data_IF_307211891364
#
_entry.id   IF_307211891364
#
_cell.length_a   1.000
_cell.length_b   1.000
_cell.length_c   1.000
_cell.angle_alpha   90.00
_cell.angle_beta   90.00
_cell.angle_gamma   90.00
#
_symmetry.space_group_name_H-M   'P 1'
#
loop_
_entity.id
_entity.type
_entity.pdbx_description
1 polymer ?
#
# COMPACT_ATOMS: atom_id res chain seq x y z
N UNK A 1 27.26 38.22 -15.22
CA UNK A 1 26.04 37.60 -14.51
C UNK A 1 26.63 36.66 -13.68
N UNK A 2 26.16 36.60 -11.95
CA UNK A 2 25.96 36.46 -10.86
C UNK A 2 25.12 35.19 -10.63
N UNK A 3 25.68 34.27 -10.48
CA UNK A 3 24.84 32.91 -10.27
C UNK A 3 24.22 33.23 -8.84
N UNK A 4 23.27 34.01 -8.36
CA UNK A 4 22.78 33.84 -6.76
C UNK A 4 22.06 32.34 -6.84
N UNK A 5 23.02 31.47 -5.68
CA UNK A 5 22.16 30.41 -5.70
C UNK A 5 21.18 30.54 -4.50
N UNK A 6 19.75 30.48 -5.15
CA UNK A 6 18.94 30.40 -4.47
C UNK A 6 18.11 30.20 -3.78
N UNK A 7 18.84 29.78 -2.31
CA UNK A 7 18.15 28.83 -1.61
C UNK A 7 16.67 28.82 -1.56
N UNK A 8 16.11 26.95 -2.09
CA UNK A 8 14.98 26.76 -1.78
C UNK A 8 14.32 26.77 -0.68
N UNK A 9 13.15 27.86 -0.15
CA UNK A 9 12.65 27.52 1.08
C UNK A 9 12.03 25.96 1.48
N UNK A 10 11.44 25.80 2.65
CA UNK A 10 10.74 24.44 2.77
C UNK A 10 9.54 23.67 1.93
N UNK A 11 8.93 25.40 1.53
CA UNK A 11 7.78 25.19 0.92
C UNK A 11 7.85 24.80 -0.34
N UNK A 12 8.76 24.84 -1.08
CA UNK A 12 9.37 24.88 -2.47
C UNK A 12 9.80 23.30 -2.62
N UNK A 13 10.34 22.58 -1.50
CA UNK A 13 11.13 21.76 -1.49
C UNK A 13 10.13 20.47 -1.23
N UNK A 14 9.28 20.57 -0.19
CA UNK A 14 7.79 20.05 -0.48
C UNK A 14 7.20 19.86 -1.66
N UNK A 15 7.02 21.00 -2.00
CA UNK A 15 6.16 21.36 -3.38
C UNK A 15 7.06 20.07 -4.46
N UNK A 16 8.29 20.27 -4.99
CA UNK A 16 9.31 19.61 -5.89
C UNK A 16 9.01 18.00 -5.24
N UNK A 17 8.86 17.71 -4.13
CA UNK A 17 8.40 16.34 -3.33
C UNK A 17 7.66 15.63 -4.30
N UNK A 18 6.18 16.46 -3.90
CA UNK A 18 4.99 16.40 -4.34
C UNK A 18 4.67 15.96 -5.81
N UNK A 19 5.38 17.02 -6.37
CA UNK A 19 5.18 16.51 -8.22
C UNK A 19 6.10 15.09 -8.44
N UNK A 20 7.43 15.38 -8.01
CA UNK A 20 7.76 14.05 -8.38
C UNK A 20 6.77 13.22 -7.83
N UNK A 21 6.30 12.86 -6.88
CA UNK A 21 5.53 12.05 -6.78
C UNK A 21 4.09 11.29 -7.23
N UNK A 22 3.46 12.67 -7.43
CA UNK A 22 2.39 12.58 -8.17
C UNK A 22 2.46 12.59 -9.42
N UNK A 23 3.90 12.75 -10.36
CA UNK A 23 3.79 12.75 -11.71
C UNK A 23 4.59 12.27 -12.16
N UNK A 24 5.47 11.76 -11.40
CA UNK A 24 6.74 11.02 -11.68
C UNK A 24 8.15 11.68 -13.02
N UNK A 25 8.03 13.32 -12.89
CA UNK A 25 8.76 13.86 -14.02
C UNK A 25 10.00 13.92 -13.50
N UNK A 26 11.09 13.74 -14.70
CA UNK A 26 11.96 13.88 -14.23
C UNK A 26 12.92 15.03 -13.32
N UNK A 27 13.95 14.58 -12.91
CA UNK A 27 14.55 15.48 -11.82
C UNK A 27 15.53 16.98 -13.09
N UNK A 28 15.68 16.45 -14.07
CA UNK A 28 15.89 18.21 -15.03
C UNK A 28 14.88 19.11 -14.89
N UNK A 29 13.84 18.14 -15.09
CA UNK A 29 12.60 19.35 -15.41
C UNK A 29 12.43 20.16 -14.32
N UNK A 30 11.88 19.14 -13.08
CA UNK A 30 12.15 19.83 -11.84
C UNK A 30 13.22 21.30 -11.44
N UNK A 31 14.28 20.54 -12.21
CA UNK A 31 15.72 21.68 -11.58
C UNK A 31 15.55 22.93 -12.50
N UNK A 32 15.00 23.18 -13.85
CA UNK A 32 14.71 23.40 -14.68
C UNK A 32 13.79 24.81 -14.04
N UNK A 33 12.57 24.01 -13.59
CA UNK A 33 11.36 25.03 -13.04
C UNK A 33 11.57 25.33 -11.97
N UNK A 34 12.55 24.96 -11.06
CA UNK A 34 13.17 25.52 -9.70
C UNK A 34 14.43 26.02 -10.04
N UNK A 35 14.73 26.76 -10.99
CA UNK A 35 16.12 27.57 -11.21
C UNK A 35 17.86 26.70 -10.29
N UNK A 36 17.01 25.66 -10.51
CA UNK A 36 18.86 24.90 -8.93
C UNK A 36 19.13 23.93 -10.36
N UNK A 37 20.16 23.32 -9.60
CA UNK A 37 21.13 21.82 -9.84
C UNK A 37 19.71 20.69 -9.92
N UNK A 38 20.35 19.60 -10.85
CA UNK A 38 19.71 18.93 -10.76
C UNK A 38 20.23 17.94 -9.32
N UNK A 39 21.55 18.00 -9.28
CA UNK A 39 22.03 17.59 -7.82
C UNK A 39 21.18 17.61 -6.65
N UNK A 40 20.78 18.97 -6.18
CA UNK A 40 19.85 20.07 -5.75
C UNK A 40 18.31 19.50 -5.48
N UNK A 41 17.85 19.43 -6.69
CA UNK A 41 16.88 18.71 -6.18
C UNK A 41 16.47 17.06 -6.28
N UNK A 42 17.45 16.46 -6.87
CA UNK A 42 17.38 14.86 -6.42
C UNK A 42 18.09 14.77 -4.60
N UNK A 43 19.03 15.76 -3.77
CA UNK A 43 19.34 15.74 -2.75
C UNK A 43 18.46 16.16 -1.75
N UNK A 44 16.71 17.35 -2.10
CA UNK A 44 16.02 17.50 -1.15
C UNK A 44 15.02 16.18 -1.14
N UNK A 45 14.66 15.68 -2.41
CA UNK A 45 14.50 14.30 -2.82
C UNK A 45 14.17 13.53 -1.94
N UNK A 46 15.43 13.17 -1.77
CA UNK A 46 16.03 11.59 -0.80
C UNK A 46 15.58 12.11 0.41
N UNK A 47 16.36 12.67 0.70
CA UNK A 47 16.11 14.16 2.63
C UNK A 47 14.72 13.82 2.78
N UNK A 48 13.77 14.36 2.30
CA UNK A 48 12.22 14.69 2.38
C UNK A 48 11.73 13.26 2.13
N UNK A 49 12.35 12.13 1.13
CA UNK A 49 11.79 11.08 1.52
C UNK A 49 11.92 10.48 2.75
N UNK A 50 13.06 10.14 2.85
CA UNK A 50 13.77 9.85 4.44
C UNK A 50 12.56 10.63 5.31
N UNK A 51 12.78 11.95 5.94
CA UNK A 51 11.95 12.40 7.13
C UNK A 51 10.42 11.96 6.96
N UNK A 52 9.91 11.76 5.61
CA UNK A 52 8.43 11.55 5.08
C UNK A 52 8.28 10.12 5.80
N UNK A 53 9.19 8.75 5.38
CA UNK A 53 9.12 7.76 5.85
C UNK A 53 9.21 7.57 7.11
N UNK A 54 10.12 8.33 7.86
CA UNK A 54 9.94 8.49 9.32
C UNK A 54 9.09 9.23 10.12
N UNK A 55 8.06 9.47 9.55
CA UNK A 55 6.77 10.55 9.90
C UNK A 55 5.81 9.56 9.87
N UNK A 56 5.69 8.69 8.70
CA UNK A 56 4.62 8.47 8.14
C UNK A 56 4.65 6.48 8.72
N UNK A 57 5.82 6.25 8.87
CA UNK A 57 5.90 4.80 9.56
C UNK A 57 5.08 4.83 10.80
N UNK A 58 4.97 5.88 11.47
CA UNK A 58 4.23 5.97 12.63
C UNK A 58 2.85 5.88 12.84
N UNK A 59 1.88 6.03 11.80
CA UNK A 59 0.87 5.88 11.04
C UNK A 59 0.22 4.48 11.00
N UNK A 60 1.24 3.72 10.64
CA UNK A 60 1.23 2.50 10.02
C UNK A 60 1.14 1.75 11.24
N UNK A 61 0.00 0.91 12.02
CA UNK A 61 -0.18 0.54 13.12
C UNK A 61 -1.13 -0.44 13.42
N UNK A 62 -0.81 -1.77 13.96
CA UNK A 62 -1.71 -2.83 14.00
C UNK A 62 -2.67 -2.35 15.39
N UNK A 63 -4.26 -1.91 15.22
CA UNK A 63 -4.94 -1.32 15.99
C UNK A 63 -5.48 -2.74 16.92
N UNK A 64 -6.15 -2.51 18.34
CA UNK A 64 -6.45 -3.43 19.06
C UNK A 64 -8.03 -4.01 18.53
N UNK A 65 -8.37 -5.17 18.43
CA UNK A 65 -9.51 -5.52 17.88
C UNK A 65 -10.68 -4.69 18.36
N UNK A 66 -10.54 -4.31 19.45
CA UNK A 66 -11.86 -3.54 19.80
C UNK A 66 -11.61 -2.20 19.71
N UNK A 67 -11.20 -1.80 19.48
CA UNK A 67 -11.13 -0.31 18.85
C UNK A 67 -11.11 -0.66 17.20
N UNK A 68 -11.25 -0.98 16.22
CA UNK A 68 -11.21 -1.78 15.36
C UNK A 68 -12.92 -2.24 15.33
N UNK A 69 -13.71 -2.75 16.15
CA UNK A 69 -15.01 -3.14 16.24
C UNK A 69 -15.82 -1.33 16.74
N UNK A 70 -15.25 -1.02 17.76
CA UNK A 70 -15.62 0.57 17.81
C UNK A 70 -16.33 0.47 16.45
N UNK A 71 -15.01 1.32 15.92
CA UNK A 71 -15.64 2.18 14.69
C UNK A 71 -15.58 1.84 13.21
N UNK A 72 -16.16 0.25 13.01
CA UNK A 72 -16.65 -0.50 11.73
C UNK A 72 -17.79 0.02 11.36
N UNK A 73 -17.87 0.31 9.86
CA UNK A 73 -19.35 0.84 9.90
C UNK A 73 -20.21 -0.34 10.10
N UNK A 74 -21.19 0.32 10.14
CA UNK A 74 -22.77 -0.61 10.41
C UNK A 74 -22.97 -1.79 9.47
N UNK A 75 -22.88 -1.41 8.14
CA UNK A 75 -22.90 -2.36 7.08
C UNK A 75 -22.22 -3.66 7.13
N UNK A 76 -21.01 -3.39 7.66
CA UNK A 76 -19.87 -4.43 7.94
C UNK A 76 -20.22 -5.11 9.23
N UNK A 77 -20.97 -4.53 10.36
CA UNK A 77 -21.19 -5.19 11.46
C UNK A 77 -22.94 -6.04 11.05
N UNK A 78 -23.22 -5.63 10.64
CA UNK A 78 -24.56 -6.30 9.85
C UNK A 78 -24.57 -7.53 9.19
N UNK A 79 -23.61 -6.90 8.31
CA UNK A 79 -22.98 -8.67 6.97
C UNK A 79 -22.22 -9.57 8.14
N UNK A 80 -21.55 -8.81 9.05
CA UNK A 80 -20.29 -10.15 9.29
C UNK A 80 -20.02 -10.07 10.88
N UNK A 81 -20.67 -9.33 11.67
CA UNK A 81 -20.59 -8.87 13.33
C UNK A 81 -18.99 -8.37 13.28
N UNK A 82 -19.06 -8.38 14.42
CA UNK A 82 -17.35 -8.05 15.33
C UNK A 82 -16.58 -8.87 14.89
N UNK A 83 -15.95 -9.55 13.77
CA UNK A 83 -15.37 -10.02 13.26
C UNK A 83 -14.27 -9.79 12.69
N UNK A 84 -14.88 -8.80 11.61
CA UNK A 84 -13.79 -8.51 10.42
C UNK A 84 -12.85 -7.63 11.17
N UNK A 85 -11.92 -7.90 10.75
CA UNK A 85 -10.23 -7.05 11.18
C UNK A 85 -9.62 -6.24 10.09
N UNK A 86 -9.38 -7.19 9.30
CA UNK A 86 -8.55 -6.04 8.41
C UNK A 86 -9.22 -6.68 6.55
N UNK A 87 -8.84 -5.64 5.16
CA UNK A 87 -9.52 -6.00 4.25
C UNK A 87 -7.27 -6.24 3.90
N UNK A 88 -7.20 -6.90 3.08
CA UNK A 88 -6.09 -7.41 2.31
C UNK A 88 -5.72 -7.33 0.94
N UNK A 89 -4.69 -6.43 0.54
CA UNK A 89 -4.67 -5.78 -0.61
C UNK A 89 -3.12 -6.29 -1.36
N UNK A 90 -2.87 -5.98 -2.29
CA UNK A 90 -1.84 -6.43 -3.13
C UNK A 90 -1.66 -5.25 -4.33
N UNK A 91 -1.03 -4.09 -3.77
CA UNK A 91 -0.78 -3.47 -5.36
C UNK A 91 0.77 -3.34 -5.91
N UNK A 92 0.54 -3.27 -7.29
CA UNK A 92 2.16 -3.27 -7.97
C UNK A 92 2.23 -1.79 -8.54
N UNK A 93 3.75 -1.80 -8.10
CA UNK A 93 4.13 -0.30 -8.47
C UNK A 93 4.77 -0.65 -10.02
N UNK A 94 4.77 -0.17 -11.30
CA UNK A 94 5.97 -0.28 -12.52
C UNK A 94 7.22 0.38 -12.00
N UNK A 95 8.05 -0.62 -12.72
CA UNK A 95 9.37 -0.14 -12.55
C UNK A 95 10.62 -0.45 -14.03
N UNK A 96 11.15 0.50 -13.95
CA UNK A 96 11.74 0.40 -15.14
C UNK A 96 12.55 -1.39 -15.39
N UNK A 97 12.68 -1.89 -16.72
CA UNK A 97 13.33 -3.28 -17.01
C UNK A 97 14.68 -3.53 -16.26
N UNK A 98 14.82 -4.05 -15.16
CA UNK A 98 16.13 -4.69 -15.01
C UNK A 98 17.01 -5.12 -15.74
N UNK A 99 19.11 -4.09 -15.63
CA UNK A 99 19.27 -5.25 -16.32
C UNK A 99 19.77 -6.55 -16.27
N UNK A 100 19.86 -6.61 -14.63
CA UNK A 100 19.79 -7.95 -14.30
C UNK A 100 18.70 -9.11 -14.92
N UNK A 101 19.14 -10.12 -15.52
CA UNK A 101 18.07 -11.29 -15.87
C UNK A 101 17.76 -12.22 -15.12
N UNK A 102 17.79 -12.24 -13.80
CA UNK A 102 17.58 -12.53 -12.61
C UNK A 102 16.81 -12.06 -12.21
N UNK A 103 16.88 -10.19 -11.24
CA UNK A 103 16.51 -9.26 -11.21
C UNK A 103 15.16 -9.48 -12.11
N UNK A 104 15.32 -9.03 -13.44
CA UNK A 104 13.96 -8.97 -14.70
C UNK A 104 13.09 -10.06 -14.59
N UNK A 105 13.51 -11.74 -14.05
CA UNK A 105 12.48 -12.65 -14.05
C UNK A 105 11.78 -12.76 -12.78
N UNK A 106 12.00 -12.28 -11.49
CA UNK A 106 11.40 -11.78 -9.98
C UNK A 106 10.80 -10.95 -10.10
N UNK A 107 11.04 -9.99 -11.12
CA UNK A 107 9.72 -8.14 -10.81
C UNK A 107 9.11 -8.66 -12.01
N UNK A 108 9.09 -9.67 -13.23
CA UNK A 108 8.14 -9.56 -13.77
C UNK A 108 6.73 -10.66 -13.93
N UNK A 109 5.77 -9.38 -13.88
CA UNK A 109 4.04 -9.65 -13.37
C UNK A 109 3.14 -10.05 -14.57
N UNK A 110 3.01 -11.30 -14.97
CA UNK A 110 2.32 -12.10 -15.70
C UNK A 110 0.80 -11.11 -15.51
N UNK A 111 0.39 -10.36 -14.41
CA UNK A 111 -0.49 -9.58 -14.43
C UNK A 111 -0.56 -8.41 -15.50
N UNK A 112 0.27 -7.94 -15.15
CA UNK A 112 0.66 -6.39 -14.95
C UNK A 112 1.33 -6.55 -16.81
N UNK A 113 1.63 -7.50 -17.12
CA UNK A 113 2.81 -7.96 -18.69
C UNK A 113 3.50 -7.19 -18.78
N UNK A 114 4.53 -6.79 -17.21
CA UNK A 114 5.71 -5.70 -17.14
C UNK A 114 6.84 -5.98 -16.00
N UNK A 115 7.75 -5.35 -15.63
CA UNK A 115 8.85 -5.91 -14.59
C UNK A 115 7.87 -4.24 -13.60
N UNK A 116 7.50 -5.15 -12.23
CA UNK A 116 6.81 -4.52 -11.04
C UNK A 116 7.36 -5.01 -9.68
N UNK A 117 7.46 -4.72 -8.73
CA UNK A 117 7.14 -4.25 -7.40
C UNK A 117 6.07 -4.63 -6.95
N UNK A 118 5.87 -5.64 -5.93
CA UNK A 118 4.24 -5.53 -4.77
C UNK A 118 4.43 -5.70 -3.58
N UNK A 119 3.13 -5.13 -3.03
CA UNK A 119 3.56 -5.02 -1.67
C UNK A 119 2.40 -5.33 -1.27
N UNK A 120 2.71 -5.73 -0.25
CA UNK A 120 0.95 -6.54 0.53
C UNK A 120 0.54 -5.44 1.77
N UNK A 121 -0.49 -5.11 1.64
CA UNK A 121 -1.00 -4.09 2.07
C UNK A 121 -2.63 -5.26 3.23
N UNK A 122 -2.20 -4.50 4.90
CA UNK A 122 -3.67 -4.82 5.55
C UNK A 122 -4.24 -3.61 5.61
N UNK A 123 -5.32 -2.68 5.59
CA UNK A 123 -6.29 -1.92 5.36
C UNK A 123 -7.72 -2.38 6.76
N UNK A 124 -7.62 -1.39 7.59
CA UNK A 124 -9.05 -1.52 8.03
C UNK A 124 -9.62 -0.77 7.97
N UNK A 125 -11.34 -1.19 8.12
CA UNK A 125 -12.24 -1.00 7.87
C UNK A 125 -12.71 0.69 7.67
N UNK A 126 -11.97 1.40 7.82
CA UNK A 126 -11.61 2.61 7.99
C UNK A 126 -10.85 3.81 7.17
N UNK A 127 -10.38 2.48 6.36
CA UNK A 127 -9.60 2.36 5.04
C UNK A 127 -7.94 3.04 5.66
N UNK A 128 -7.35 3.39 7.27
CA UNK A 128 -5.91 3.28 7.56
C UNK A 128 -5.69 2.06 6.79
N UNK A 129 -4.08 2.48 6.60
CA UNK A 129 -2.85 1.50 6.30
C UNK A 129 -2.58 1.12 7.74
N UNK A 130 -3.01 -0.73 7.93
CA UNK A 130 -2.30 -0.91 9.40
C UNK A 130 -1.18 -2.51 9.41
N UNK A 131 -0.53 -2.26 8.34
CA UNK A 131 -0.15 -3.33 7.76
C UNK A 131 0.89 -2.88 6.50
N UNK A 132 1.97 -2.94 6.07
CA UNK A 132 2.74 -2.54 5.31
C UNK A 132 4.19 -4.13 4.74
N UNK A 133 4.17 -4.61 4.01
CA UNK A 133 5.24 -5.44 3.69
C UNK A 133 6.31 -5.32 2.92
N UNK A 134 7.48 -5.90 3.24
CA UNK A 134 8.59 -5.55 2.41
C UNK A 134 8.14 -5.51 0.68
N UNK A 135 8.41 -5.16 0.04
CA UNK A 135 8.63 -4.90 -1.23
C UNK A 135 9.03 -6.37 -2.06
N UNK A 136 8.16 -7.01 -2.82
CA UNK A 136 8.38 -8.15 -3.52
C UNK A 136 8.69 -7.30 -4.61
N UNK A 137 9.35 -9.01 -6.09
CA UNK A 137 9.28 -8.78 -7.07
C UNK A 137 7.73 -8.92 -7.81
N UNK A 138 7.28 -8.76 -8.68
CA UNK A 138 6.29 -8.94 -9.32
C UNK A 138 5.47 -9.95 -9.75
N UNK A 139 6.75 -11.06 -10.19
CA UNK A 139 6.48 -12.63 -10.08
C UNK A 139 5.19 -13.38 -8.64
N UNK A 140 6.04 -12.50 -8.19
CA UNK A 140 5.76 -13.09 -6.64
C UNK A 140 4.31 -13.46 -6.45
N UNK A 141 3.30 -14.48 -5.91
CA UNK A 141 1.62 -14.37 -5.89
C UNK A 141 1.38 -13.65 -4.74
N UNK A 142 0.00 -13.70 -4.45
CA UNK A 142 -0.21 -12.55 -3.19
C UNK A 142 -0.41 -13.84 -2.35
N UNK A 143 -0.44 -15.18 -2.75
CA UNK A 143 -0.58 -16.18 -1.39
C UNK A 143 0.83 -16.63 -0.43
N UNK A 144 2.18 -16.41 -1.59
CA UNK A 144 3.30 -16.49 -1.56
C UNK A 144 3.84 -14.76 -0.23
N UNK A 145 3.23 -13.97 -0.58
CA UNK A 145 3.24 -12.55 0.06
C UNK A 145 2.82 -13.08 1.62
N UNK A 146 1.31 -13.14 1.18
CA UNK A 146 0.58 -13.44 2.51
C UNK A 146 1.60 -14.32 3.68
N UNK A 147 1.94 -15.45 3.15
CA UNK A 147 2.62 -16.33 3.70
C UNK A 147 4.05 -15.78 4.42
N UNK A 148 4.57 -15.10 3.55
CA UNK A 148 6.23 -14.71 4.31
C UNK A 148 6.38 -13.40 4.94
N UNK A 149 5.55 -12.80 4.61
CA UNK A 149 5.42 -11.16 5.24
C UNK A 149 5.21 -11.12 6.17
N UNK A 150 4.79 -12.06 7.06
CA UNK A 150 4.22 -11.34 8.71
C UNK A 150 3.16 -11.19 8.67
N UNK A 151 2.05 -10.76 8.13
CA UNK A 151 1.09 -10.46 8.06
C UNK A 151 0.02 -11.33 8.99
N UNK A 152 -0.04 -12.96 8.60
CA UNK A 152 -0.45 -13.96 9.43
C UNK A 152 0.05 -14.01 10.81
N UNK A 153 0.69 -13.39 11.64
CA UNK A 153 1.11 -13.48 12.82
C UNK A 153 0.91 -12.28 13.98
N UNK A 154 -0.18 -11.33 12.79
CA UNK A 154 -0.89 -10.26 13.34
C UNK A 154 -2.37 -10.66 13.57
N UNK A 155 -2.79 -12.23 13.35
CA UNK A 155 -4.01 -12.31 13.54
C UNK A 155 -4.48 -12.96 14.72
N UNK A 156 -5.89 -13.24 15.23
CA UNK A 156 -5.51 -13.58 16.62
C UNK A 156 -7.25 -14.41 16.29
N UNK A 157 -7.33 -15.64 17.43
CA UNK A 157 -8.24 -16.57 16.93
C UNK A 157 -9.71 -15.81 16.66
N UNK A 158 -10.36 -16.23 15.75
CA UNK A 158 -11.79 -15.69 16.01
C UNK A 158 -11.82 -14.88 14.84
N UNK A 159 -10.45 -14.28 14.33
CA UNK A 159 -10.75 -12.83 13.44
C UNK A 159 -11.47 -13.37 12.05
N UNK A 160 -11.85 -12.43 10.93
CA UNK A 160 -12.31 -12.58 9.42
C UNK A 160 -11.52 -11.58 8.92
N UNK A 161 -10.67 -11.82 7.91
CA UNK A 161 -9.74 -11.26 7.51
C UNK A 161 -10.20 -11.18 5.95
N UNK A 162 -10.82 -9.82 5.23
CA UNK A 162 -11.62 -10.01 3.76
C UNK A 162 -10.59 -9.75 2.43
N UNK A 163 -10.51 -10.21 1.84
CA UNK A 163 -9.76 -9.95 0.28
C UNK A 163 -10.57 -10.07 -0.96
N UNK A 164 -9.78 -9.79 -1.99
CA UNK A 164 -10.45 -9.66 -3.25
C UNK A 164 -10.39 -11.64 -3.75
N UNK A 165 -10.89 -12.01 -5.16
CA UNK A 165 -10.87 -12.79 -5.46
C UNK A 165 -9.73 -13.46 -5.96
N UNK A 166 -8.65 -12.83 -5.97
CA UNK A 166 -7.42 -13.51 -6.29
C UNK A 166 -6.84 -14.14 -4.86
N UNK A 167 -7.03 -14.21 -3.87
CA UNK A 167 -6.29 -14.82 -2.61
C UNK A 167 -6.97 -16.00 -2.18
N UNK A 168 -6.04 -17.21 -2.98
CA UNK A 168 -5.93 -18.29 -2.01
C UNK A 168 -5.77 -18.89 -0.96
N UNK A 169 -5.82 -18.34 0.10
CA UNK A 169 -5.36 -18.40 1.35
C UNK A 169 -6.03 -18.69 2.83
N UNK A 170 -7.18 -19.47 2.52
CA UNK A 170 -8.17 -20.01 3.02
C UNK A 170 -7.30 -20.70 3.94
N UNK A 171 -6.50 -21.77 3.76
CA UNK A 171 -5.94 -22.47 4.72
C UNK A 171 -4.56 -21.86 5.83
N UNK A 172 -3.95 -21.07 5.31
CA UNK A 172 -2.72 -20.32 5.94
C UNK A 172 -3.63 -19.52 6.97
N UNK A 173 -4.54 -18.58 6.67
CA UNK A 173 -5.86 -18.29 7.48
C UNK A 173 -6.30 -18.83 8.94
N UNK A 174 -6.71 -20.13 7.95
CA UNK A 174 -7.52 -20.98 8.85
C UNK A 174 -5.96 -21.86 10.12
N UNK A 175 -4.89 -22.09 9.60
CA UNK A 175 -3.96 -22.14 10.95
C UNK A 175 -4.12 -20.97 11.88
N UNK A 176 -4.57 -19.81 11.70
CA UNK A 176 -4.29 -19.12 12.41
C UNK A 176 -5.65 -18.65 13.62
N UNK A 177 -6.37 -20.12 13.22
CA UNK A 177 -7.89 -19.65 14.09
C UNK A 177 -9.05 -18.62 13.37
N UNK A 178 -8.56 -17.99 12.50
CA UNK A 178 -8.95 -16.73 11.81
C UNK A 178 -10.34 -17.42 10.30
N UNK A 179 -10.53 -16.64 9.56
CA UNK A 179 -11.73 -16.65 8.65
C UNK A 179 -11.87 -15.82 7.31
N UNK A 180 -11.09 -16.31 5.87
CA UNK A 180 -10.77 -15.94 4.70
C UNK A 180 -12.71 -14.91 4.64
N UNK A 181 -12.95 -14.46 4.11
CA UNK A 181 -13.92 -13.75 3.63
C UNK A 181 -13.85 -13.36 2.02
N UNK A 182 -13.53 -13.78 1.34
CA UNK A 182 -13.86 -12.70 -0.12
C UNK A 182 -14.80 -12.32 -0.57
N UNK A 183 -14.71 -10.77 -0.98
CA UNK A 183 -15.43 -9.98 -1.36
C UNK A 183 -16.08 -10.75 -2.55
N UNK A 184 -15.75 -11.29 -3.68
CA UNK A 184 -16.13 -11.71 -4.61
C UNK A 184 -17.64 -13.04 -4.59
N UNK A 185 -17.29 -13.61 -3.23
CA UNK A 185 -18.23 -14.86 -2.59
C UNK A 185 -19.47 -14.87 -2.17
N UNK A 186 -19.50 -13.11 -1.71
CA UNK A 186 -20.61 -12.75 -1.48
C UNK A 186 -22.14 -12.89 -2.43
N UNK A 187 -21.98 -13.91 -2.99
CA UNK A 187 -23.19 -14.63 -3.90
C UNK A 187 -24.47 -14.99 -3.31
N UNK A 188 -24.79 -14.81 -1.77
CA UNK A 188 -25.84 -15.05 -1.47
C UNK A 188 -26.19 -14.23 -0.23
N UNK A 189 -25.72 -13.32 0.58
CA UNK A 189 -25.64 -12.15 1.49
C UNK A 189 -25.80 -10.94 0.43
N UNK A 190 -26.71 -9.93 1.05
CA UNK A 190 -26.43 -9.26 0.18
C UNK A 190 -25.80 -8.33 -0.03
N UNK A 191 -25.16 -8.01 -1.59
CA UNK A 191 -24.20 -7.54 -2.00
C UNK A 191 -23.99 -6.27 -1.13
N UNK A 192 -23.12 -5.63 -0.70
CA UNK A 192 -23.04 -4.32 -0.16
C UNK A 192 -23.39 -2.85 -1.12
N UNK A 193 -24.75 -2.76 -1.04
CA UNK A 193 -24.84 -1.96 -2.15
C UNK A 193 -24.05 -0.77 -2.36
N UNK A 194 -23.62 -0.36 -3.78
CA UNK A 194 -22.72 0.97 -3.54
C UNK A 194 -22.86 2.23 -3.50
N UNK A 195 -24.22 2.56 -3.79
CA UNK A 195 -25.18 3.58 -3.44
C UNK A 195 -24.92 4.32 -2.34
N UNK A 196 -24.52 3.90 -1.47
CA UNK A 196 -24.23 4.39 0.22
C UNK A 196 -23.13 5.30 0.53
N UNK A 197 -21.81 5.11 -0.48
CA UNK A 197 -20.50 5.81 -0.32
C UNK A 197 -20.12 6.75 -0.52
N UNK A 198 -21.01 7.29 -1.85
CA UNK A 198 -20.80 8.63 -2.53
C UNK A 198 -21.41 9.75 -2.75
N UNK A 199 -21.97 10.06 -1.16
CA UNK A 199 -21.96 11.34 -0.88
C UNK A 199 -21.96 11.49 0.89
N UNK A 200 -20.91 12.02 0.96
CA UNK A 200 -20.15 13.16 1.58
C UNK A 200 -19.43 14.12 0.70
#
# INVERSE_FOLDING_TARGET
MSRRTQALDPFQEFIIVLIKLCLNVPFQDLAYCFLVSVATVSQIFWLWITATDYRLCQLVYWPERENLWKTMHMCFKYAFGNKVTVTMDCFEIFIEKPTNLLARAQTFSFYKHYNTIKVFLGITLQESISFVSEAWGGRASDKFLTENCGFLNKLLSGDMVMADGGFTISESVGLKQAELAISGFIKGKAKLDPIGVEKI
#
